data_IF_858244715304
#
_entry.id   IF_858244715304
#
_cell.length_a   1.000
_cell.length_b   1.000
_cell.length_c   1.000
_cell.angle_alpha   90.00
_cell.angle_beta   90.00
_cell.angle_gamma   90.00
#
_symmetry.space_group_name_H-M   'P 1'
#
loop_
_entity.id
_entity.type
_entity.pdbx_description
1 polymer ?
#
# COMPACT_ATOMS: atom_id res chain seq x y z
N UNK A 1 19.81 -10.28 12.51
CA UNK A 1 18.33 -9.71 12.08
C UNK A 1 17.77 -8.47 12.50
N UNK A 2 17.42 -7.50 11.40
CA UNK A 2 16.46 -6.35 12.15
C UNK A 2 15.22 -6.66 13.01
N UNK A 3 15.24 -6.04 14.21
CA UNK A 3 13.73 -6.19 14.57
C UNK A 3 12.48 -5.34 13.83
N UNK A 4 11.29 -5.43 14.38
CA UNK A 4 10.33 -5.00 13.36
C UNK A 4 10.29 -3.77 13.76
N UNK A 5 10.46 -3.17 14.35
CA UNK A 5 10.70 -1.44 14.12
C UNK A 5 11.54 -0.98 13.02
N UNK A 6 12.51 -1.57 13.03
CA UNK A 6 13.70 -1.21 12.27
C UNK A 6 13.38 -1.46 10.81
N UNK A 7 12.84 -3.00 10.70
CA UNK A 7 11.71 -3.15 9.57
C UNK A 7 10.83 -2.28 8.89
N UNK A 8 10.19 -1.78 10.12
CA UNK A 8 8.73 -0.79 9.84
C UNK A 8 9.41 0.85 9.45
N UNK A 9 10.62 1.37 9.67
CA UNK A 9 11.51 2.49 9.64
C UNK A 9 11.86 2.19 8.28
N UNK A 10 12.76 1.25 7.67
CA UNK A 10 12.61 0.97 6.53
C UNK A 10 11.80 1.32 5.44
N UNK A 11 10.66 0.63 5.51
CA UNK A 11 9.30 0.81 4.67
C UNK A 11 8.86 2.04 4.48
N UNK A 12 9.11 2.48 5.58
CA UNK A 12 8.22 3.95 6.17
C UNK A 12 8.81 5.21 5.50
N UNK A 13 10.30 4.97 5.52
CA UNK A 13 11.21 5.67 4.78
C UNK A 13 11.16 5.49 3.21
N UNK A 14 11.32 4.13 2.85
CA UNK A 14 10.56 3.50 1.04
C UNK A 14 9.57 4.47 0.66
N UNK A 15 9.04 4.50 1.44
CA UNK A 15 7.53 4.64 0.70
C UNK A 15 6.68 6.05 0.73
N UNK A 16 7.93 7.05 1.92
CA UNK A 16 7.26 8.74 2.31
C UNK A 16 7.26 9.02 0.72
N UNK A 17 5.52 10.06 1.17
CA UNK A 17 5.43 10.91 -0.55
C UNK A 17 4.90 9.83 -1.03
N UNK A 18 4.31 8.38 -1.29
CA UNK A 18 3.50 7.87 -2.29
C UNK A 18 2.32 7.97 -1.86
N UNK A 19 1.43 8.57 -2.61
CA UNK A 19 0.13 8.91 -2.82
C UNK A 19 -0.93 8.00 -2.05
N UNK A 20 -0.55 6.74 -2.94
CA UNK A 20 -1.54 4.90 -2.68
C UNK A 20 -0.69 4.32 -1.60
N UNK A 21 0.28 4.18 -1.24
CA UNK A 21 0.70 3.31 0.22
C UNK A 21 0.48 3.92 1.42
N UNK A 22 -0.15 2.94 2.09
CA UNK A 22 -0.48 3.15 3.02
C UNK A 22 0.55 2.10 4.28
N UNK A 23 1.21 1.85 5.26
CA UNK A 23 1.50 0.93 5.90
C UNK A 23 1.09 1.19 7.09
N UNK A 24 0.40 -0.16 7.44
CA UNK A 24 -0.51 -0.61 8.98
C UNK A 24 0.93 -1.12 9.90
N UNK A 25 0.66 -0.80 10.98
CA UNK A 25 1.86 -1.02 12.03
C UNK A 25 1.16 -1.83 13.33
N UNK A 26 -0.30 -1.66 13.02
CA UNK A 26 -0.72 -2.52 14.17
C UNK A 26 -1.92 -3.16 13.75
N UNK A 27 -1.67 -3.48 12.61
CA UNK A 27 -2.80 -4.20 12.03
C UNK A 27 -2.31 -5.00 10.65
N UNK A 28 -3.36 -6.24 10.34
CA UNK A 28 -3.09 -7.36 9.27
C UNK A 28 -3.70 -6.09 8.34
N UNK A 29 -3.39 -5.95 6.78
CA UNK A 29 -4.23 -5.19 5.85
C UNK A 29 -5.23 -6.35 5.58
N UNK A 30 -6.24 -5.78 5.43
CA UNK A 30 -7.60 -6.08 4.90
C UNK A 30 -7.98 -5.57 3.59
N UNK A 31 -8.44 -6.13 2.76
CA UNK A 31 -8.99 -5.92 1.28
C UNK A 31 -10.38 -5.17 1.64
N UNK A 32 -10.94 -5.92 2.62
CA UNK A 32 -12.37 -4.58 2.97
C UNK A 32 -12.44 -3.31 2.63
N UNK A 33 -11.03 -2.95 3.33
CA UNK A 33 -10.93 -1.05 3.47
C UNK A 33 -9.82 -0.39 2.31
N UNK A 34 -9.76 -1.21 1.29
CA UNK A 34 -9.50 -0.93 -0.12
C UNK A 34 -10.30 -1.08 -1.28
N UNK A 35 -10.99 -1.69 -0.94
CA UNK A 35 -12.08 -2.13 -1.67
C UNK A 35 -12.86 -0.74 -2.54
N UNK A 36 -12.20 -0.74 -3.61
CA UNK A 36 -12.80 -0.20 -4.93
C UNK A 36 -12.42 1.07 -4.69
N UNK A 37 -10.78 1.33 -4.16
CA UNK A 37 -9.68 2.66 -3.77
C UNK A 37 -8.64 2.03 -4.92
N UNK A 38 -7.93 2.67 -5.21
CA UNK A 38 -6.70 2.88 -5.85
C UNK A 38 -5.30 2.46 -4.46
N UNK A 39 -5.47 2.24 -3.41
CA UNK A 39 -4.58 2.16 -2.46
C UNK A 39 -4.28 0.69 -2.24
N UNK A 40 -2.94 0.73 -1.73
CA UNK A 40 -2.24 -0.39 -1.19
C UNK A 40 -1.47 -0.21 -0.18
N UNK A 41 -2.47 -1.06 1.16
CA UNK A 41 -2.18 -1.26 2.14
C UNK A 41 -0.97 -2.60 2.03
N UNK A 42 0.15 -2.07 3.35
CA UNK A 42 1.37 -2.79 3.56
C UNK A 42 1.18 -2.95 4.78
N UNK A 43 1.47 -4.38 5.34
CA UNK A 43 2.03 -4.71 6.68
C UNK A 43 3.23 -5.35 6.68
N UNK A 44 4.44 -4.75 7.82
CA UNK A 44 5.72 -6.19 7.92
C UNK A 44 5.61 -6.34 8.80
N UNK A 45 5.91 -7.38 8.79
CA UNK A 45 6.22 -8.40 10.37
C UNK A 45 7.45 -9.42 10.49
N UNK A 46 8.61 -9.40 11.60
CA UNK A 46 9.17 -10.02 11.92
C UNK A 46 9.39 -10.70 13.15
N UNK A 47 9.64 -12.34 12.65
CA UNK A 47 9.56 -13.28 13.77
C UNK A 47 11.49 -13.67 13.94
N UNK A 48 11.92 -12.47 14.89
CA UNK A 48 13.28 -13.12 15.41
C UNK A 48 13.87 -14.47 15.32
N UNK A 49 12.50 -15.14 16.20
CA UNK A 49 12.91 -16.42 16.27
C UNK A 49 13.42 -17.24 15.36
N UNK A 50 12.39 -16.87 14.78
CA UNK A 50 12.95 -18.08 13.11
C UNK A 50 13.25 -17.98 12.24
N UNK A 51 13.35 -16.63 12.10
CA UNK A 51 14.30 -15.22 11.02
C UNK A 51 13.83 -14.98 9.83
N UNK A 52 12.28 -15.00 9.97
CA UNK A 52 11.59 -14.81 9.12
C UNK A 52 10.65 -13.36 8.96
N UNK A 53 10.63 -12.79 8.02
CA UNK A 53 10.14 -11.02 7.19
C UNK A 53 9.18 -11.72 6.72
N UNK A 54 8.05 -11.21 6.85
CA UNK A 54 6.35 -11.79 6.36
C UNK A 54 6.29 -10.21 5.59
N UNK A 55 5.89 -9.53 5.14
CA UNK A 55 4.90 -8.50 4.21
C UNK A 55 3.58 -8.88 3.30
N UNK A 56 2.71 -7.95 4.17
CA UNK A 56 1.40 -8.32 3.25
C UNK A 56 0.84 -7.35 2.56
N UNK A 57 0.92 -7.54 1.54
CA UNK A 57 0.08 -6.30 0.96
C UNK A 57 -1.63 -6.71 0.25
N UNK A 58 -2.55 -5.51 0.70
CA UNK A 58 -3.82 -5.91 0.32
C UNK A 58 -4.31 -4.68 -0.68
N UNK A 59 -4.49 -5.30 -2.15
CA UNK A 59 -5.03 -4.48 -3.34
C UNK A 59 -6.43 -4.56 -3.77
N UNK A 60 -7.15 -3.43 -4.31
CA UNK A 60 -8.25 -3.65 -5.38
C UNK A 60 -7.81 -4.78 -6.51
N UNK A 61 -8.33 -5.61 -6.72
CA UNK A 61 -7.56 -6.15 -8.08
C UNK A 61 -8.44 -5.08 -9.34
N UNK A 62 -8.85 -4.91 -9.05
CA UNK A 62 -9.85 -4.09 -10.05
C UNK A 62 -9.49 -2.69 -10.67
N UNK A 63 -9.04 -2.01 -8.98
CA UNK A 63 -8.81 -0.75 -9.23
C UNK A 63 -7.24 -0.60 -9.08
N UNK A 64 -6.83 -0.67 -8.24
CA UNK A 64 -4.92 -0.44 -7.86
C UNK A 64 -4.19 -1.77 -8.85
N UNK A 65 -4.83 -2.93 -8.78
CA UNK A 65 -4.30 -3.91 -9.64
C UNK A 65 -4.75 -3.76 -10.65
N UNK A 66 -5.30 -3.47 -11.29
CA UNK A 66 -5.26 -3.35 -12.96
C UNK A 66 -6.00 -1.74 -13.41
N UNK A 67 -7.32 -1.53 -13.50
CA UNK A 67 -7.61 -0.06 -14.13
C UNK A 67 -6.52 1.04 -13.63
N UNK A 68 -6.86 0.96 -12.01
CA UNK A 68 -6.56 2.19 -11.21
C UNK A 68 -4.80 2.38 -11.34
N UNK A 69 -3.99 1.45 -11.71
CA UNK A 69 -2.72 1.05 -12.12
C UNK A 69 -2.70 1.88 -13.53
N UNK A 70 -3.25 1.61 -14.19
CA UNK A 70 -3.24 2.17 -15.45
C UNK A 70 -3.33 3.29 -15.66
N UNK A 71 -4.49 4.12 -15.05
CA UNK A 71 -4.82 5.70 -14.70
C UNK A 71 -3.34 6.38 -14.07
N UNK A 72 -3.28 5.73 -13.18
CA UNK A 72 -2.17 6.55 -12.11
C UNK A 72 -0.86 6.55 -13.10
N UNK A 73 -0.64 5.67 -14.36
CA UNK A 73 0.64 5.57 -14.89
C UNK A 73 0.21 6.61 -16.38
N UNK A 74 -0.66 6.68 -16.39
CA UNK A 74 -1.33 7.75 -17.51
C UNK A 74 -1.12 9.14 -16.80
N UNK A 75 -1.02 9.05 -15.78
CA UNK A 75 -1.33 10.68 -15.36
C UNK A 75 0.13 10.86 -15.04
N UNK A 76 0.85 10.23 -14.67
CA UNK A 76 2.11 10.75 -14.33
C UNK A 76 3.12 10.81 -15.98
N UNK A 77 2.93 9.94 -16.77
CA UNK A 77 3.10 10.26 -18.02
C UNK A 77 2.81 11.18 -18.74
N UNK A 78 1.26 11.77 -18.59
CA UNK A 78 0.81 13.17 -19.13
C UNK A 78 1.39 14.25 -18.21
N UNK A 79 2.01 13.77 -16.95
CA UNK A 79 2.44 15.55 -16.07
C UNK A 79 0.88 15.77 -15.62
N UNK A 80 -0.20 14.91 -15.39
CA UNK A 80 -1.14 15.58 -14.28
C UNK A 80 -0.89 14.26 -13.21
N UNK A 81 -1.38 15.48 -12.02
CA UNK A 81 -1.54 14.81 -10.83
C UNK A 81 -1.87 13.40 -10.61
N UNK A 82 -0.55 12.47 -9.92
CA UNK A 82 -0.72 11.23 -10.01
C UNK A 82 -2.28 10.97 -9.68
N UNK A 83 -2.90 11.29 -8.56
CA UNK A 83 -4.25 10.82 -8.06
C UNK A 83 -5.04 11.36 -9.16
N UNK A 84 -5.32 11.88 -9.81
CA UNK A 84 -6.35 12.64 -10.44
C UNK A 84 -7.82 11.52 -11.32
N UNK A 85 -8.51 11.25 -10.30
CA UNK A 85 -9.43 10.41 -10.88
C UNK A 85 -9.45 9.23 -10.16
N UNK A 86 -8.62 9.40 -9.17
CA UNK A 86 -8.35 8.19 -8.14
C UNK A 86 -8.42 8.36 -6.58
N UNK A 87 -9.00 9.08 -6.21
CA UNK A 87 -9.43 9.67 -4.98
C UNK A 87 -10.24 9.12 -4.50
N UNK A 88 -11.24 8.16 -4.66
CA UNK A 88 -12.28 7.36 -4.02
C UNK A 88 -11.65 7.02 -2.48
N UNK A 89 -12.20 6.97 -1.58
CA UNK A 89 -11.53 6.02 -0.57
C UNK A 89 -12.80 4.37 -0.93
N UNK A 90 -11.97 3.78 0.29
CA UNK A 90 -12.52 2.39 0.26
C UNK A 90 -14.16 2.15 0.90
N UNK A 91 -15.01 1.85 -0.03
CA UNK A 91 -16.13 1.47 0.00
C UNK A 91 -16.74 0.75 1.34
N UNK A 92 -16.03 0.52 1.95
CA UNK A 92 -16.17 -0.11 3.61
C UNK A 92 -16.77 1.05 4.40
N UNK A 93 -17.79 0.50 5.24
CA UNK A 93 -17.68 -0.87 6.27
C UNK A 93 -18.55 -1.79 5.95
#
# INVERSE_FOLDING_TARGET
MLFRSELRGLYREFYKGERFVRLHEDSVPNPRYIKGSNYCDIGVYADARAGWVVTVAAVDNLVKGAAGQAIQALNLMMGIAEDTGLTAPGIYP
#
